data_IF_426031878982
#
_entry.id   IF_426031878982
#
_cell.length_a   1.000
_cell.length_b   1.000
_cell.length_c   1.000
_cell.angle_alpha   90.00
_cell.angle_beta   90.00
_cell.angle_gamma   90.00
#
_symmetry.space_group_name_H-M   'P 1'
#
loop_
_entity.id
_entity.type
_entity.pdbx_description
1 polymer ?
#
# COMPACT_ATOMS: atom_id res chain seq x y z
N UNK A 1 -15.42 11.10 23.87
CA UNK A 1 -15.68 10.79 22.42
C UNK A 1 -15.70 9.63 22.14
N UNK A 2 -16.30 8.73 22.00
CA UNK A 2 -16.37 7.06 21.46
C UNK A 2 -17.02 7.15 20.48
N UNK A 3 -16.39 7.31 19.06
CA UNK A 3 -17.43 7.15 17.83
C UNK A 3 -17.15 5.92 17.78
N UNK A 4 -18.76 4.87 17.61
CA UNK A 4 -18.73 3.62 17.25
C UNK A 4 -18.41 4.05 15.69
N UNK A 5 -16.84 3.34 15.28
CA UNK A 5 -16.18 3.57 14.31
C UNK A 5 -16.44 3.09 12.81
N UNK A 6 -18.01 3.87 12.14
CA UNK A 6 -18.61 3.39 11.39
C UNK A 6 -17.00 3.89 9.74
N UNK A 7 -16.53 2.81 9.04
CA UNK A 7 -15.69 3.29 7.97
C UNK A 7 -16.38 4.42 7.18
N UNK A 8 -15.26 5.04 6.17
CA UNK A 8 -15.50 5.82 5.63
C UNK A 8 -16.83 5.35 4.36
N UNK A 9 -17.41 5.99 4.23
CA UNK A 9 -18.32 5.98 2.82
C UNK A 9 -17.81 7.10 1.77
N UNK A 10 -17.21 7.43 1.21
CA UNK A 10 -16.97 8.21 0.12
C UNK A 10 -18.36 8.34 -0.50
N UNK A 11 -18.38 9.76 -1.32
CA UNK A 11 -19.68 10.00 -2.32
C UNK A 11 -19.54 8.99 -3.98
N UNK A 12 -20.60 8.72 -3.90
CA UNK A 12 -20.87 7.42 -5.00
C UNK A 12 -19.60 7.10 -5.50
N UNK A 13 -18.68 5.75 -5.80
CA UNK A 13 -17.41 5.24 -6.21
C UNK A 13 -17.43 5.85 -7.96
N UNK A 14 -16.03 6.26 -8.01
CA UNK A 14 -15.62 7.06 -9.03
C UNK A 14 -15.23 5.83 -10.40
N UNK A 15 -15.90 6.33 -11.45
CA UNK A 15 -16.16 5.38 -12.50
C UNK A 15 -14.53 4.55 -12.77
N UNK A 16 -13.36 5.55 -12.03
CA UNK A 16 -11.98 5.43 -12.67
C UNK A 16 -11.75 3.99 -11.32
N UNK A 17 -12.00 4.04 -10.02
CA UNK A 17 -11.78 2.58 -9.61
C UNK A 17 -12.68 1.31 -9.40
N UNK A 18 -13.29 1.28 -10.85
CA UNK A 18 -13.81 0.57 -11.38
C UNK A 18 -12.93 -0.70 -11.99
N UNK A 19 -12.15 -2.17 -11.50
CA UNK A 19 -11.17 -2.67 -11.72
C UNK A 19 -11.74 -3.48 -13.02
N UNK A 20 -13.14 -4.35 -13.10
CA UNK A 20 -13.70 -4.94 -14.33
C UNK A 20 -14.51 -3.51 -14.77
N UNK A 21 -14.70 -3.87 -16.41
CA UNK A 21 -15.85 -3.48 -16.93
C UNK A 21 -16.45 -3.98 -17.59
N UNK A 22 -17.65 -3.67 -17.84
CA UNK A 22 -18.49 -4.82 -18.61
C UNK A 22 -18.37 -5.24 -19.67
N UNK A 23 -17.73 -4.35 -20.51
CA UNK A 23 -17.30 -4.90 -21.63
C UNK A 23 -15.87 -6.27 -21.96
N UNK A 24 -16.47 -6.70 -20.18
CA UNK A 24 -14.60 -7.70 -20.25
C UNK A 24 -13.67 -7.19 -20.08
N UNK A 25 -12.90 -6.05 -20.01
CA UNK A 25 -11.56 -6.01 -19.91
C UNK A 25 -11.63 -5.51 -18.44
N UNK A 26 -10.45 -5.73 -17.88
CA UNK A 26 -10.14 -5.98 -16.05
C UNK A 26 -8.63 -4.49 -16.24
N UNK A 27 -8.60 -3.69 -15.43
CA UNK A 27 -7.35 -2.97 -15.42
C UNK A 27 -7.16 -2.25 -14.03
N UNK A 28 -5.97 -3.00 -13.35
CA UNK A 28 -5.40 -2.52 -11.86
C UNK A 28 -4.09 -1.66 -12.16
N UNK A 29 -4.52 -0.54 -11.79
CA UNK A 29 -3.67 0.39 -11.20
C UNK A 29 -3.26 0.59 -9.86
N UNK A 30 -2.34 0.70 -10.30
CA UNK A 30 -1.08 0.18 -8.59
C UNK A 30 0.14 1.62 -8.68
N UNK A 31 -0.12 1.86 -7.47
CA UNK A 31 0.98 3.31 -7.16
C UNK A 31 2.08 2.31 -6.64
N UNK A 32 3.16 2.45 -6.85
CA UNK A 32 4.58 2.30 -6.28
C UNK A 32 4.96 3.44 -5.91
N UNK A 33 5.23 3.58 -4.11
CA UNK A 33 5.83 4.51 -3.63
C UNK A 33 7.02 4.10 -2.71
N UNK A 34 8.33 4.46 -3.26
CA UNK A 34 9.13 3.99 -2.55
C UNK A 34 10.39 4.83 -3.19
N UNK A 35 11.40 4.50 -2.55
CA UNK A 35 12.83 5.34 -3.01
C UNK A 35 13.31 4.61 -3.85
N UNK A 36 13.69 5.62 -4.84
CA UNK A 36 14.49 5.41 -6.18
C UNK A 36 15.85 4.78 -5.67
N UNK A 37 16.53 5.40 -4.56
CA UNK A 37 18.04 5.12 -4.33
C UNK A 37 18.27 3.48 -4.00
N UNK A 38 19.61 3.04 -4.75
CA UNK A 38 19.51 1.74 -4.45
C UNK A 38 20.20 1.50 -3.33
N UNK A 39 20.29 2.86 -2.18
CA UNK A 39 20.87 2.56 -1.08
C UNK A 39 20.02 1.58 -0.31
N UNK A 40 19.18 1.53 -0.47
CA UNK A 40 17.93 0.99 -0.01
C UNK A 40 17.40 -0.47 0.03
N UNK A 41 17.42 -1.45 0.98
CA UNK A 41 17.02 -2.83 0.79
C UNK A 41 15.64 -3.21 -0.75
N UNK A 42 14.94 -2.10 -0.29
CA UNK A 42 13.52 -2.13 -0.97
C UNK A 42 13.67 -0.78 -1.37
N UNK A 43 14.00 -0.98 -2.56
CA UNK A 43 13.63 0.42 -3.26
C UNK A 43 12.64 0.17 -5.08
N UNK A 44 12.59 1.10 -5.90
CA UNK A 44 11.76 1.12 -6.96
C UNK A 44 11.68 -0.29 -7.72
N UNK A 45 12.89 0.16 -8.43
CA UNK A 45 13.68 -0.58 -9.35
C UNK A 45 13.41 -2.57 -8.73
N UNK A 46 14.01 -2.98 -7.89
CA UNK A 46 13.93 -4.28 -7.77
C UNK A 46 12.47 -4.72 -7.27
N UNK A 47 11.32 -3.68 -6.93
CA UNK A 47 10.13 -3.95 -6.62
C UNK A 47 9.03 -4.06 -7.74
N UNK A 48 9.75 -3.20 -8.72
CA UNK A 48 9.48 -3.64 -9.91
C UNK A 48 9.34 -4.69 -10.96
N UNK A 49 10.58 -5.47 -10.67
CA UNK A 49 10.60 -6.81 -11.11
C UNK A 49 10.15 -7.54 -10.80
N UNK A 50 9.99 -7.70 -9.34
CA UNK A 50 9.20 -8.75 -8.51
C UNK A 50 7.93 -8.44 -8.40
N UNK A 51 7.27 -7.25 -9.06
CA UNK A 51 6.07 -6.94 -8.99
C UNK A 51 5.51 -7.75 -10.99
N UNK A 52 6.45 -7.38 -11.01
CA UNK A 52 6.06 -8.54 -13.02
C UNK A 52 6.37 -9.37 -13.00
N UNK A 53 7.45 -10.54 -12.35
CA UNK A 53 6.92 -11.66 -11.86
C UNK A 53 6.27 -12.52 -11.00
N UNK A 54 5.28 -11.51 -10.22
CA UNK A 54 4.71 -11.75 -9.76
C UNK A 54 2.66 -11.71 -10.52
N UNK A 55 2.91 -10.88 -11.23
CA UNK A 55 1.56 -10.30 -11.92
C UNK A 55 2.04 -11.99 -13.23
N UNK A 56 2.86 -12.33 -13.67
CA UNK A 56 2.78 -13.43 -14.70
C UNK A 56 2.27 -14.78 -14.18
N UNK A 57 3.17 -14.85 -12.32
CA UNK A 57 2.67 -15.78 -11.55
C UNK A 57 1.57 -15.97 -11.34
N UNK A 58 0.91 -15.06 -11.25
CA UNK A 58 -0.97 -14.76 -11.15
C UNK A 58 -1.99 -15.02 -11.98
N UNK A 59 -1.50 -14.83 -13.02
CA UNK A 59 -1.77 -15.02 -14.25
C UNK A 59 -2.09 -16.34 -14.84
N UNK A 60 -0.90 -17.13 -14.71
CA UNK A 60 -0.15 -18.39 -14.75
C UNK A 60 -1.35 -19.44 -13.94
N UNK A 61 -1.57 -18.76 -12.74
CA UNK A 61 -2.22 -19.56 -11.85
C UNK A 61 -4.24 -19.19 -11.85
N UNK A 62 -3.71 -18.53 -12.73
CA UNK A 62 -5.48 -18.19 -13.00
C UNK A 62 -6.28 -17.38 -11.70
N UNK A 63 -5.06 -16.81 -11.22
CA UNK A 63 -5.76 -15.60 -10.33
C UNK A 63 -6.45 -14.47 -10.54
N UNK A 64 -5.82 -13.84 -11.72
CA UNK A 64 -5.95 -12.66 -12.09
C UNK A 64 -6.04 -13.37 -13.73
N UNK A 65 -7.08 -12.75 -14.36
CA UNK A 65 -7.16 -12.98 -16.23
C UNK A 65 -6.23 -12.49 -16.93
N UNK A 66 -5.60 -13.53 -18.05
CA UNK A 66 -4.72 -13.07 -18.36
C UNK A 66 -5.12 -11.62 -19.07
N UNK A 67 -6.07 -11.14 -19.91
CA UNK A 67 -5.97 -10.18 -20.40
C UNK A 67 -6.27 -8.76 -19.62
N UNK A 68 -6.06 -9.10 -18.24
CA UNK A 68 -6.00 -8.18 -16.98
C UNK A 68 -4.89 -7.41 -17.26
N UNK A 69 -4.90 -5.93 -17.70
CA UNK A 69 -3.89 -4.84 -17.79
C UNK A 69 -3.57 -4.31 -16.42
N UNK A 70 -2.39 -4.59 -16.07
CA UNK A 70 -1.53 -3.96 -14.72
C UNK A 70 -0.59 -2.89 -14.99
N UNK A 71 -1.37 -1.65 -14.48
CA UNK A 71 -0.76 -0.60 -14.56
C UNK A 71 -0.07 -0.13 -13.45
N UNK A 72 1.38 0.31 -13.49
CA UNK A 72 2.31 0.71 -12.21
C UNK A 72 2.46 1.95 -12.62
N UNK A 73 2.19 2.87 -11.25
CA UNK A 73 2.36 4.39 -11.66
C UNK A 73 3.89 4.39 -10.36
N UNK A 74 4.98 4.72 -11.01
CA UNK A 74 6.17 5.03 -9.68
C UNK A 74 6.19 6.57 -9.21
N UNK A 75 6.24 6.58 -7.71
CA UNK A 75 6.62 7.81 -7.03
C UNK A 75 7.92 7.79 -6.06
N UNK A 76 8.59 8.34 -6.40
CA UNK A 76 10.17 8.97 -5.55
C UNK A 76 9.72 9.07 -4.53
N UNK A 77 9.42 8.70 -2.75
CA UNK A 77 9.00 9.05 -1.98
C UNK A 77 10.56 9.56 -1.47
N UNK A 78 11.49 9.38 -1.63
CA UNK A 78 13.11 10.07 -1.21
C UNK A 78 13.47 9.47 0.56
N UNK A 79 12.42 8.37 1.26
CA UNK A 79 12.41 8.46 2.61
C UNK A 79 11.80 10.00 3.41
N UNK A 80 11.07 10.80 2.32
CA UNK A 80 10.45 12.24 3.03
C UNK A 80 9.14 11.84 3.28
N UNK A 81 8.53 11.98 4.39
CA UNK A 81 7.34 11.89 4.70
C UNK A 81 6.33 12.67 4.06
N UNK A 82 6.59 13.92 3.76
CA UNK A 82 6.38 14.93 2.79
C UNK A 82 5.47 14.18 1.01
N UNK A 83 6.74 14.19 0.67
CA UNK A 83 6.68 13.17 -0.23
C UNK A 83 5.41 12.18 -1.01
N UNK A 84 6.09 11.35 0.15
CA UNK A 84 5.35 9.85 -0.11
C UNK A 84 3.59 10.52 0.77
N UNK A 85 3.00 11.54 1.37
CA UNK A 85 2.11 11.87 1.33
C UNK A 85 1.56 12.46 -0.01
N UNK A 86 2.37 13.49 -0.48
CA UNK A 86 1.66 14.02 -2.01
C UNK A 86 1.46 13.25 -2.58
N UNK A 87 2.70 12.22 -2.76
CA UNK A 87 2.22 11.16 -4.06
C UNK A 87 1.50 9.90 -3.67
N UNK A 88 1.10 9.78 -2.45
CA UNK A 88 -0.28 8.92 -2.09
C UNK A 88 -1.42 9.98 -2.45
N UNK A 89 -1.77 10.90 -2.32
CA UNK A 89 -2.96 11.93 -2.50
C UNK A 89 -2.86 11.54 -4.42
N UNK A 90 -2.05 11.81 -5.14
CA UNK A 90 -1.75 12.23 -6.41
C UNK A 90 -1.86 10.97 -7.22
N UNK A 91 -1.48 9.25 -6.78
CA UNK A 91 -1.91 8.33 -6.79
C UNK A 91 -3.57 8.45 -6.92
N UNK A 92 -3.73 8.39 -5.62
CA UNK A 92 -5.44 8.40 -5.49
C UNK A 92 -6.14 9.38 -6.65
N UNK A 93 -5.66 10.91 -6.59
CA UNK A 93 -6.78 11.93 -7.58
C UNK A 93 -6.55 11.87 -8.89
N UNK A 94 -5.12 11.25 -9.23
CA UNK A 94 -4.63 11.70 -10.69
C UNK A 94 -4.58 10.35 -11.78
N UNK A 95 -4.39 9.07 -10.70
CA UNK A 95 -4.05 8.26 -11.51
C UNK A 95 -5.22 7.15 -10.93
N UNK A 96 -6.26 7.07 -10.26
CA UNK A 96 -7.05 6.39 -9.25
C UNK A 96 -6.69 5.09 -8.95
N UNK A 97 -5.70 5.18 -8.47
CA UNK A 97 -4.66 3.38 -8.06
C UNK A 97 -5.71 2.93 -7.27
N UNK A 98 -5.83 2.06 -6.73
CA UNK A 98 -6.80 0.85 -6.66
C UNK A 98 -5.83 0.72 -4.88
N UNK A 99 -4.70 0.56 -5.03
CA UNK A 99 -3.78 0.18 -4.05
C UNK A 99 -2.20 0.50 -4.00
N UNK A 100 -1.63 1.29 -3.25
CA UNK A 100 -0.21 1.18 -3.20
C UNK A 100 0.42 0.18 -2.53
N UNK A 101 1.47 0.48 -3.22
CA UNK A 101 2.82 -0.87 -2.59
C UNK A 101 3.83 -0.26 -1.97
N UNK A 102 4.13 -0.23 -1.22
CA UNK A 102 5.78 0.82 0.21
C UNK A 102 4.43 1.58 0.76
N UNK A 103 5.19 2.61 1.34
CA UNK A 103 6.61 3.45 1.94
C UNK A 103 7.38 2.05 2.70
N UNK A 104 8.37 2.10 2.60
CA UNK A 104 9.03 1.43 3.46
C UNK A 104 10.24 2.27 4.51
N UNK A 105 10.09 3.22 4.82
CA UNK A 105 10.75 4.40 5.64
C UNK A 105 9.69 4.31 6.93
N UNK A 106 10.04 4.14 8.13
CA UNK A 106 8.87 4.18 8.88
C UNK A 106 7.98 5.94 9.21
N UNK A 107 8.73 6.45 9.01
CA UNK A 107 7.62 8.00 8.74
C UNK A 107 7.43 8.47 7.76
N UNK A 108 7.45 7.62 6.60
CA UNK A 108 6.74 7.74 5.33
C UNK A 108 5.43 6.64 4.96
N UNK A 109 5.66 5.66 5.83
CA UNK A 109 4.54 4.81 5.82
C UNK A 109 3.38 5.08 6.76
N UNK A 110 4.14 5.55 7.94
CA UNK A 110 3.18 6.25 9.29
C UNK A 110 2.55 7.56 8.56
N UNK A 111 3.00 8.52 7.94
CA UNK A 111 2.20 9.66 7.09
C UNK A 111 1.19 9.10 6.08
N UNK A 112 1.71 8.17 4.98
CA UNK A 112 0.97 7.50 4.32
C UNK A 112 -0.07 6.84 4.53
N UNK A 113 -0.21 5.82 5.42
CA UNK A 113 -0.66 5.14 6.00
C UNK A 113 -1.95 5.57 6.93
N UNK A 114 -1.64 7.20 7.40
CA UNK A 114 -3.08 7.56 8.27
C UNK A 114 -4.11 8.47 7.28
N UNK A 115 -3.35 8.74 6.04
CA UNK A 115 -3.47 9.31 4.93
C UNK A 115 -4.46 8.22 4.47
N UNK A 116 -4.10 7.17 4.11
CA UNK A 116 -4.82 6.06 3.27
C UNK A 116 -6.12 6.29 3.36
N UNK A 117 -6.72 5.84 4.81
CA UNK A 117 -8.24 5.80 4.54
C UNK A 117 -9.20 7.18 4.63
N UNK A 118 -8.79 7.95 3.75
CA UNK A 118 -9.44 9.25 3.18
C UNK A 118 -9.09 9.41 1.81
N UNK A 119 -8.09 8.15 0.94
CA UNK A 119 -7.81 8.41 -0.11
C UNK A 119 -8.87 7.68 -0.47
N UNK A 120 -9.32 8.07 -2.44
CA UNK A 120 -10.56 7.35 -2.91
C UNK A 120 -11.80 7.39 -1.99
N UNK A 121 -12.72 6.55 -2.61
CA UNK A 121 -13.73 6.60 -2.02
C UNK A 121 -14.17 5.75 -0.80
N UNK A 122 -13.17 4.69 -0.87
CA UNK A 122 -13.64 3.48 0.45
C UNK A 122 -12.40 3.50 1.44
N UNK A 123 -11.23 4.85 0.93
CA UNK A 123 -9.96 4.48 1.55
C UNK A 123 -9.27 3.80 0.49
N UNK A 124 -7.54 3.72 0.34
CA UNK A 124 -6.64 3.37 -0.40
C UNK A 124 -5.70 2.17 0.71
N UNK A 125 -5.67 1.29 -0.31
CA UNK A 125 -4.56 0.00 1.30
C UNK A 125 -3.79 0.48 0.61
N UNK A 126 -2.90 0.29 1.32
CA UNK A 126 -1.45 0.33 1.17
C UNK A 126 -0.68 -1.17 2.09
N UNK A 127 0.10 -1.67 1.10
CA UNK A 127 0.78 -2.35 1.30
C UNK A 127 2.28 -2.33 1.55
N UNK A 128 3.00 -2.99 2.27
CA UNK A 128 4.54 -2.79 2.75
C UNK A 128 4.90 -4.20 3.31
N UNK A 129 6.24 -4.13 3.11
CA UNK A 129 6.99 -5.21 3.75
C UNK A 129 7.89 -4.51 4.73
N UNK A 130 8.09 -2.85 4.12
CA UNK A 130 8.87 -2.13 5.01
C UNK A 130 8.28 -1.97 6.63
N UNK A 131 8.51 -0.42 6.89
CA UNK A 131 8.16 -0.01 8.44
C UNK A 131 8.01 -1.05 9.45
N UNK A 132 8.97 -0.67 10.50
CA UNK A 132 9.31 -2.10 11.70
C UNK A 132 8.29 -1.31 12.65
N UNK A 133 7.91 0.00 12.61
CA UNK A 133 7.01 0.16 13.80
C UNK A 133 6.23 -0.63 14.18
N UNK A 134 5.90 -1.19 15.79
CA UNK A 134 4.84 -1.48 16.22
C UNK A 134 3.21 -1.76 15.50
N UNK A 135 3.12 -0.43 15.60
CA UNK A 135 1.96 -0.07 15.15
C UNK A 135 1.10 -0.66 14.05
N UNK A 136 2.14 -0.67 12.92
CA UNK A 136 1.93 -1.12 11.70
C UNK A 136 1.84 -2.90 11.20
N UNK A 137 2.03 -3.66 13.00
CA UNK A 137 2.35 -5.28 12.84
C UNK A 137 0.91 -5.54 13.87
N UNK A 138 0.55 -4.47 15.08
CA UNK A 138 -0.28 -4.45 15.69
C UNK A 138 -2.28 -4.88 15.05
N UNK A 139 -2.69 -5.17 15.73
CA UNK A 139 -3.82 -5.88 15.21
C UNK A 139 -4.85 -4.49 15.28
N UNK A 140 -5.16 -3.73 14.00
CA UNK A 140 -6.06 -2.73 13.37
C UNK A 140 -7.05 -2.91 12.40
N UNK A 141 -8.28 -3.57 13.34
CA UNK A 141 -8.98 -4.31 12.46
C UNK A 141 -10.61 -2.86 12.22
N UNK A 142 -10.17 -2.33 13.32
CA UNK A 142 -11.48 -1.22 13.53
C UNK A 142 -11.15 0.27 12.61
N UNK A 143 -12.30 0.88 12.07
CA UNK A 143 -12.53 1.62 11.11
C UNK A 143 -11.47 2.88 12.16
N UNK A 144 -11.87 3.09 13.30
CA UNK A 144 -11.36 4.43 14.27
C UNK A 144 -9.43 3.73 14.52
N UNK A 145 -8.89 2.72 14.09
CA UNK A 145 -7.78 2.32 14.21
C UNK A 145 -6.36 3.48 13.74
N UNK A 146 -5.86 3.86 13.51
CA UNK A 146 -4.75 5.24 12.79
C UNK A 146 -4.46 4.47 11.55
N UNK A 147 -3.80 3.31 11.12
CA UNK A 147 -3.59 2.02 10.54
C UNK A 147 -4.29 1.64 9.62
N UNK A 148 -5.62 0.85 10.06
CA UNK A 148 -6.28 0.07 9.43
C UNK A 148 -6.64 -0.39 8.19
N UNK A 149 -5.91 0.45 7.17
CA UNK A 149 -5.60 0.59 5.77
C UNK A 149 -4.29 -0.33 5.46
N UNK A 150 -3.62 -0.01 5.96
CA UNK A 150 -2.03 -0.48 6.29
C UNK A 150 -2.04 -2.44 6.40
N UNK A 151 -1.46 -2.75 5.37
CA UNK A 151 -0.70 -3.57 5.50
C UNK A 151 0.16 -4.15 5.44
N UNK A 152 0.95 -4.95 6.46
CA UNK A 152 2.13 -4.89 6.66
C UNK A 152 2.21 -6.53 6.05
N UNK A 153 3.46 -6.79 4.83
CA UNK A 153 3.05 -8.42 4.75
C UNK A 153 4.36 -9.32 5.49
N UNK A 154 5.43 -7.96 6.05
CA UNK A 154 6.30 -8.91 6.86
C UNK A 154 5.73 -8.61 8.19
N UNK A 155 5.28 -9.17 8.80
CA UNK A 155 5.00 -8.60 10.39
C UNK A 155 6.18 -9.28 11.47
N UNK A 156 7.22 -8.69 11.06
CA UNK A 156 8.18 -8.42 11.89
C UNK A 156 8.36 -6.46 12.02
N UNK A 157 8.71 -6.35 13.50
CA UNK A 157 8.58 -4.97 14.01
C UNK A 157 9.68 -5.17 14.99
N UNK A 158 10.41 -4.26 15.32
CA UNK A 158 11.25 -3.30 16.32
C UNK A 158 10.88 -4.24 17.33
N UNK A 159 9.87 -4.53 18.38
CA UNK A 159 9.18 -5.59 19.27
C UNK A 159 9.72 -6.55 19.03
N UNK A 160 9.72 -7.60 17.69
CA UNK A 160 9.68 -8.82 17.53
C UNK A 160 11.27 -8.59 17.66
N UNK A 161 11.86 -7.74 17.15
CA UNK A 161 13.77 -8.35 17.13
C UNK A 161 13.84 -8.24 18.10
N UNK A 162 13.64 -7.39 19.49
CA UNK A 162 14.02 -7.11 20.70
C UNK A 162 14.17 -8.40 21.54
N UNK A 163 12.43 -9.14 21.30
CA UNK A 163 12.27 -10.10 21.86
C UNK A 163 13.18 -11.51 21.10
N UNK A 164 13.48 -11.18 19.73
CA UNK A 164 14.23 -12.43 19.29
C UNK A 164 15.95 -12.29 19.98
N UNK A 165 16.60 -11.13 20.05
CA UNK A 165 17.32 -10.55 20.68
C UNK A 165 17.87 -11.13 22.28
N UNK A 166 16.74 -10.91 22.76
CA UNK A 166 16.26 -11.16 24.28
C UNK A 166 16.44 -13.05 24.22
N UNK A 167 15.98 -13.96 23.95
CA UNK A 167 15.85 -14.90 23.94
C UNK A 167 17.25 -16.01 23.12
N UNK A 168 18.01 -14.68 22.49
CA UNK A 168 19.16 -15.74 22.38
C UNK A 168 20.43 -15.54 22.91
N UNK A 169 20.06 -14.52 24.05
CA UNK A 169 21.12 -14.75 25.28
C UNK A 169 20.61 -14.53 26.05
#
# INVERSE_FOLDING_TARGET
>A
CHKSGVCREGPNPRSCETVCFANGTCRLNIALILPQSSYYIINMEKTVSVIREAEQAAKNQGIIYNDTVINLYHFDDQCSQANATIHGINASSDFCTHFVIGSTCDYCTAALGRVAKVLGTYGMPVITPGGFVFDFTARKNECTDEFYMLINSGPVDYRSFAEFFIKLF
#
